data_IF_087636835882
#
_entry.id   IF_087636835882
#
_cell.length_a   1.000
_cell.length_b   1.000
_cell.length_c   1.000
_cell.angle_alpha   90.00
_cell.angle_beta   90.00
_cell.angle_gamma   90.00
#
_symmetry.space_group_name_H-M   'P 1'
#
loop_
_entity.id
_entity.type
_entity.pdbx_description
1 polymer ?
#
# COMPACT_ATOMS: atom_id res chain seq x y z
N UNK A 1 24.67 10.93 14.40
CA UNK A 1 23.86 10.28 14.33
C UNK A 1 23.50 10.92 13.65
N UNK A 2 22.80 10.94 13.08
CA UNK A 2 21.93 11.29 12.17
C UNK A 2 21.22 10.91 11.87
N UNK A 3 21.37 10.03 11.57
CA UNK A 3 20.52 9.52 10.85
C UNK A 3 19.40 9.21 11.54
N UNK A 4 19.03 10.07 12.41
CA UNK A 4 17.60 9.48 13.11
C UNK A 4 16.31 10.21 12.34
N UNK A 5 16.77 10.60 11.48
CA UNK A 5 15.06 11.34 11.09
C UNK A 5 15.11 10.63 9.76
N UNK A 6 16.25 10.02 9.02
CA UNK A 6 15.71 9.28 7.59
C UNK A 6 15.19 8.10 8.49
N UNK A 7 15.69 7.46 9.65
CA UNK A 7 15.28 6.27 10.25
C UNK A 7 13.97 6.39 10.53
N UNK A 8 13.17 7.30 10.77
CA UNK A 8 11.41 7.19 11.21
C UNK A 8 10.76 6.97 9.76
N UNK A 9 10.54 7.64 8.65
CA UNK A 9 9.90 7.16 7.63
C UNK A 9 10.03 5.51 6.87
N UNK A 10 11.42 5.16 6.85
CA UNK A 10 11.93 3.90 6.25
C UNK A 10 11.18 2.74 7.44
N UNK A 11 11.55 3.14 8.28
CA UNK A 11 10.85 2.26 9.61
C UNK A 11 9.78 1.89 9.50
N UNK A 12 8.81 2.69 9.40
CA UNK A 12 7.54 2.69 9.66
C UNK A 12 6.62 2.31 8.51
N UNK A 13 7.05 1.71 7.25
CA UNK A 13 6.13 1.72 6.65
C UNK A 13 6.14 -0.01 6.86
N UNK A 14 6.28 -0.96 7.17
CA UNK A 14 5.93 -1.92 7.74
C UNK A 14 5.35 -2.27 8.71
N UNK A 15 5.19 -1.47 9.51
CA UNK A 15 4.24 -1.09 10.60
C UNK A 15 3.35 -0.49 9.84
N UNK A 16 2.80 0.37 9.59
CA UNK A 16 1.78 1.20 8.61
C UNK A 16 1.15 -0.04 7.92
N UNK A 17 1.81 -0.70 7.10
CA UNK A 17 1.15 -1.95 6.19
C UNK A 17 0.44 -2.86 6.72
N UNK A 18 1.12 -3.46 7.91
CA UNK A 18 0.57 -4.21 8.88
C UNK A 18 -0.29 -3.74 9.64
N UNK A 19 -0.40 -2.57 10.13
CA UNK A 19 -1.83 -1.96 11.14
C UNK A 19 -2.88 -1.53 9.84
N UNK A 20 -2.83 -0.91 8.70
CA UNK A 20 -3.62 -0.46 7.92
C UNK A 20 -4.33 -1.23 6.17
N UNK A 21 -2.97 -1.54 5.65
CA UNK A 21 -3.11 -2.55 4.92
C UNK A 21 -3.57 -4.08 4.57
N UNK A 22 -2.78 -4.49 5.45
CA UNK A 22 -2.37 -6.02 5.64
C UNK A 22 -3.75 -7.00 5.48
N UNK A 23 -5.33 -6.02 6.43
CA UNK A 23 -6.22 -7.10 6.73
C UNK A 23 -6.83 -7.60 5.41
N UNK A 24 -6.62 -6.86 4.07
CA UNK A 24 -6.81 -6.79 2.60
C UNK A 24 -5.75 -7.38 1.50
N UNK A 25 -4.83 -6.76 1.41
CA UNK A 25 -3.07 -7.21 0.86
C UNK A 25 -2.80 -8.28 1.24
N UNK A 26 -2.99 -8.55 2.61
CA UNK A 26 -1.68 -9.62 2.91
C UNK A 26 -0.96 -9.09 3.40
N UNK A 27 0.24 -9.92 4.40
CA UNK A 27 1.60 -9.13 5.09
C UNK A 27 2.40 -9.06 3.50
N UNK A 28 2.25 -10.29 3.02
CA UNK A 28 3.23 -9.76 1.80
C UNK A 28 2.66 -9.51 0.47
N UNK A 29 1.56 -9.04 0.57
CA UNK A 29 1.22 -8.05 -0.89
C UNK A 29 0.36 -9.20 -1.70
N UNK A 30 0.27 -10.18 -1.33
CA UNK A 30 -0.19 -11.38 -1.92
C UNK A 30 -1.71 -11.18 -2.53
N UNK A 31 -2.81 -10.70 -1.73
CA UNK A 31 -4.45 -10.25 -1.83
C UNK A 31 -5.04 -11.33 -1.07
N UNK A 32 -3.85 -12.55 -0.75
CA UNK A 32 -5.22 -14.04 -0.26
C UNK A 32 -5.94 -14.03 0.79
N UNK A 33 -6.19 -12.59 1.65
CA UNK A 33 -6.81 -13.29 2.75
C UNK A 33 -8.25 -12.94 1.80
N UNK A 34 -9.29 -13.09 3.11
CA UNK A 34 -10.54 -13.29 3.04
C UNK A 34 -11.37 -12.07 2.06
N UNK A 35 -10.90 -10.55 2.48
CA UNK A 35 -11.49 -9.74 2.34
C UNK A 35 -10.55 -9.56 0.85
N UNK A 36 -9.70 -9.25 0.78
CA UNK A 36 -8.89 -9.29 -0.07
C UNK A 36 -9.48 -10.40 -1.87
N UNK A 37 -9.60 -11.27 -1.57
CA UNK A 37 -10.11 -12.40 -2.04
C UNK A 37 -11.40 -11.88 -2.82
N UNK A 38 -12.72 -10.80 -1.87
CA UNK A 38 -13.75 -10.71 -1.89
C UNK A 38 -13.63 -9.93 -2.70
N UNK A 39 -12.53 -8.97 -3.07
CA UNK A 39 -12.58 -7.28 -3.42
C UNK A 39 -11.54 -7.75 -4.42
N UNK A 40 -11.03 -8.64 -5.29
CA UNK A 40 -10.33 -9.12 -6.46
C UNK A 40 -9.07 -8.25 -6.61
N UNK A 41 -8.53 -8.16 -4.94
CA UNK A 41 -7.37 -7.16 -5.09
C UNK A 41 -6.11 -8.16 -5.94
N UNK A 42 -5.15 -7.56 -6.37
CA UNK A 42 -4.28 -7.82 -6.96
C UNK A 42 -3.10 -8.24 -6.37
N UNK A 43 -2.39 -9.56 -7.04
CA UNK A 43 -1.08 -9.74 -6.15
C UNK A 43 0.08 -9.22 -6.37
N UNK A 44 1.08 -8.45 -5.78
CA UNK A 44 1.54 -7.62 -5.60
C UNK A 44 2.91 -7.58 -5.95
N UNK A 45 3.10 -9.03 -5.73
CA UNK A 45 4.61 -10.05 -5.45
C UNK A 45 4.75 -10.72 -7.64
N UNK A 46 3.75 -10.02 -8.06
CA UNK A 46 3.55 -10.17 -9.74
C UNK A 46 3.85 -9.00 -10.27
N UNK A 47 5.13 -9.23 -11.09
CA UNK A 47 5.98 -8.12 -11.98
C UNK A 47 4.72 -7.62 -12.92
N UNK A 48 3.98 -8.31 -13.25
CA UNK A 48 2.91 -7.73 -14.28
C UNK A 48 1.87 -6.70 -13.61
N UNK A 49 1.61 -7.36 -12.12
CA UNK A 49 1.24 -6.43 -11.26
C UNK A 49 1.77 -5.01 -11.28
N UNK A 50 2.71 -5.09 -10.57
CA UNK A 50 3.99 -4.12 -10.29
C UNK A 50 3.90 -2.98 -11.79
N UNK A 51 4.05 -3.43 -12.75
CA UNK A 51 4.09 -2.66 -14.16
C UNK A 51 2.98 -2.06 -14.48
N UNK A 52 1.81 -2.41 -14.11
CA UNK A 52 0.53 -2.11 -14.12
C UNK A 52 -0.20 -0.39 -13.96
N UNK A 53 0.82 -0.06 -12.78
CA UNK A 53 0.37 1.11 -12.42
C UNK A 53 1.75 1.91 -12.00
N UNK A 54 1.56 3.22 -11.78
CA UNK A 54 3.07 4.10 -11.40
C UNK A 54 2.60 4.30 -9.86
N UNK A 55 3.82 4.71 -9.29
CA UNK A 55 3.78 5.05 -8.57
C UNK A 55 3.18 6.56 -8.05
N UNK A 56 2.82 7.28 -8.77
CA UNK A 56 1.54 8.31 -8.37
C UNK A 56 0.25 8.17 -8.36
N UNK A 57 0.17 6.90 -8.86
CA UNK A 57 -1.44 6.21 -9.00
C UNK A 57 -1.26 5.57 -7.39
N UNK A 58 -0.08 4.63 -7.02
CA UNK A 58 -0.04 4.42 -6.09
C UNK A 58 -0.64 5.29 -5.13
N UNK A 59 0.60 6.13 -5.08
CA UNK A 59 0.56 7.24 -3.75
C UNK A 59 -1.37 7.96 -3.83
N UNK A 60 -2.01 8.35 -4.87
CA UNK A 60 -3.19 8.64 -5.13
C UNK A 60 -4.19 7.79 -4.60
N UNK A 61 -3.92 6.53 -5.23
CA UNK A 61 -4.77 4.95 -4.18
C UNK A 61 -4.78 5.23 -2.59
N UNK A 62 -3.79 5.44 -2.11
CA UNK A 62 -3.39 5.18 -0.54
C UNK A 62 -4.09 6.61 -0.58
N UNK A 63 -3.79 7.88 -0.68
CA UNK A 63 -4.60 9.03 -0.55
C UNK A 63 -6.11 9.47 -0.59
N UNK A 64 -6.62 9.08 -1.17
CA UNK A 64 -8.11 9.41 -1.98
C UNK A 64 -8.38 7.81 -1.52
N UNK A 65 -7.81 6.79 -1.84
CA UNK A 65 -8.93 5.60 -2.12
C UNK A 65 -9.18 5.22 -2.87
N UNK A 66 -10.14 4.24 -3.22
CA UNK A 66 -10.82 3.51 -4.40
C UNK A 66 -12.05 3.15 -4.74
N UNK A 67 -12.90 3.45 -5.38
CA UNK A 67 -13.82 3.32 -5.80
C UNK A 67 -14.12 2.47 -6.93
N UNK A 68 -15.02 1.45 -6.83
CA UNK A 68 -15.33 0.61 -7.92
C UNK A 68 -16.76 0.65 -7.99
N UNK A 69 -17.35 1.05 -9.52
CA UNK A 69 -18.78 0.56 -9.64
C UNK A 69 -19.41 1.55 -8.49
N UNK A 70 -19.09 2.93 -8.53
CA UNK A 70 -19.58 3.93 -7.12
C UNK A 70 -19.02 3.05 -5.66
N UNK A 71 -18.77 2.21 -6.08
CA UNK A 71 -18.39 1.35 -4.47
C UNK A 71 -16.94 1.73 -3.85
N UNK A 72 -16.91 2.21 -2.50
CA UNK A 72 -15.49 2.39 -1.99
C UNK A 72 -15.35 1.28 -1.58
N UNK A 73 -14.48 0.87 -2.40
CA UNK A 73 -13.22 -0.73 -1.90
C UNK A 73 -12.18 -0.49 -1.62
N UNK A 74 -11.16 0.75 -1.58
CA UNK A 74 -10.54 1.03 -0.74
C UNK A 74 -10.69 2.34 0.09
N UNK A 75 -10.48 2.40 1.38
CA UNK A 75 -10.50 3.79 2.16
C UNK A 75 -9.54 4.74 2.12
N UNK A 76 -9.90 5.81 1.82
CA UNK A 76 -8.66 7.06 1.87
C UNK A 76 -7.99 7.02 3.28
N UNK A 77 -6.89 7.24 3.02
CA UNK A 77 -5.87 7.46 4.52
C UNK A 77 -5.46 8.59 4.45
N UNK A 78 -5.26 9.38 3.65
CA UNK A 78 -4.70 10.86 3.40
C UNK A 78 -4.72 11.97 4.35
N UNK A 79 -6.11 11.32 5.70
CA UNK A 79 -5.70 11.97 6.88
C UNK A 79 -5.35 11.43 8.03
N UNK A 80 -4.80 9.88 7.56
CA UNK A 80 -4.16 9.14 8.61
C UNK A 80 -2.79 9.74 8.11
N UNK A 81 -2.00 9.69 6.79
CA UNK A 81 -0.62 9.42 7.12
C UNK A 81 0.26 10.46 6.03
N UNK A 82 0.78 11.00 6.36
CA UNK A 82 1.49 11.98 5.71
C UNK A 82 2.31 11.67 4.56
N UNK A 83 2.54 12.36 3.71
CA UNK A 83 3.00 12.06 2.45
C UNK A 83 4.13 11.41 2.26
N UNK A 84 4.86 11.61 3.30
CA UNK A 84 6.70 10.59 3.46
C UNK A 84 6.07 9.39 3.94
N UNK A 85 4.86 9.19 4.68
CA UNK A 85 4.39 7.36 5.15
C UNK A 85 3.91 7.36 3.75
N UNK A 86 2.96 7.69 2.78
CA UNK A 86 2.41 7.18 1.59
C UNK A 86 3.62 6.51 1.14
N UNK A 87 4.71 7.60 0.45
CA UNK A 87 5.89 7.38 -0.14
C UNK A 87 6.30 6.16 0.02
N UNK A 88 6.79 6.31 1.84
CA UNK A 88 7.81 4.97 2.04
C UNK A 88 6.28 3.80 1.81
N UNK A 89 5.06 3.78 1.81
CA UNK A 89 4.29 2.95 1.18
C UNK A 89 4.13 2.41 0.18
N UNK A 90 4.45 2.97 -0.73
CA UNK A 90 5.11 2.30 -2.43
C UNK A 90 5.69 1.86 -2.40
N UNK A 91 7.19 2.19 -1.49
CA UNK A 91 8.70 1.64 -1.68
C UNK A 91 7.60 0.40 -1.07
N UNK A 92 7.51 0.37 -0.16
CA UNK A 92 7.24 -1.36 0.55
C UNK A 92 6.46 -1.73 -0.69
N UNK A 93 5.33 -1.65 -0.84
CA UNK A 93 4.65 -2.37 -2.18
C UNK A 93 5.24 -2.87 -2.96
N UNK A 94 6.35 -1.76 -4.02
CA UNK A 94 7.47 -2.28 -5.13
C UNK A 94 7.87 -3.25 -4.42
N UNK A 95 8.22 -3.40 -2.84
CA UNK A 95 9.78 -4.48 -2.34
C UNK A 95 8.89 -5.91 -2.31
N UNK A 96 7.45 -6.09 -2.75
CA UNK A 96 6.80 -7.44 -2.94
C UNK A 96 7.23 -8.38 -3.86
N UNK A 97 7.75 -7.38 -5.21
CA UNK A 97 8.01 -7.71 -6.46
C UNK A 97 8.72 -9.23 -6.64
N UNK A 98 8.20 -10.30 -7.12
CA UNK A 98 9.47 -11.42 -7.16
C UNK A 98 10.04 -11.32 -8.36
#
# INVERSE_FOLDING_TARGET
>A
MIASASLGFGADAAANWNQHCASCHAKDGSGTTMMGKKLNIKDYRDAKVQSAFSDGEAERAIKEGVKTSGKETMKPFGSKLSDADVKALVAHIRAFKK
#
